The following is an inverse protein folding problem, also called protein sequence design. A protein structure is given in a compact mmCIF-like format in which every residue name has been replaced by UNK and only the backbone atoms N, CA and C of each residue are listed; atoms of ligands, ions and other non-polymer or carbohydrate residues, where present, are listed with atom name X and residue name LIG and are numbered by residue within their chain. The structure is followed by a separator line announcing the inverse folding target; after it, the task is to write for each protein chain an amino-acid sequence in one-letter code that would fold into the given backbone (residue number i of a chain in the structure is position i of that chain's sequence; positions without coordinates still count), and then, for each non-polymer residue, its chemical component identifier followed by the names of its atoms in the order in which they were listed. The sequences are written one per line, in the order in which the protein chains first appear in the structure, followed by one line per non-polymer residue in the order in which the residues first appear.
data_IF_474476590288
#
_entry.id   IF_474476590288
#
_cell.length_a   1.000
_cell.length_b   1.000
_cell.length_c   1.000
_cell.angle_alpha   90.00
_cell.angle_beta   90.00
_cell.angle_gamma   90.00
#
_symmetry.space_group_name_H-M   'P 1'
#
loop_
_entity.id
_entity.type
_entity.pdbx_description
1 polymer ?
#
# COMPACT_ATOMS: atom_id res chain seq x y z
N UNK A 1 2.33 -6.49 8.61
CA UNK A 1 1.99 -5.13 7.65
C UNK A 1 1.08 -5.15 6.69
N UNK A 2 0.37 -4.30 7.29
CA UNK A 2 -1.33 -3.55 6.28
C UNK A 2 -0.33 -2.52 5.69
N UNK A 3 -1.01 -1.87 4.41
CA UNK A 3 -0.76 -0.49 3.99
C UNK A 3 -2.78 -0.28 3.04
N UNK A 4 -2.60 0.88 2.65
CA UNK A 4 -3.67 1.52 1.75
C UNK A 4 -4.68 1.40 2.19
N UNK A 5 -4.93 1.14 3.37
CA UNK A 5 -6.53 0.72 4.11
C UNK A 5 -7.97 1.82 3.18
N UNK A 6 -7.42 2.89 2.72
CA UNK A 6 -8.20 3.55 2.66
C UNK A 6 -9.42 3.70 3.20
N UNK A 7 -9.87 3.44 4.44
CA UNK A 7 -11.19 3.78 5.12
C UNK A 7 -11.90 4.62 5.02
N UNK A 8 -13.15 4.52 4.26
CA UNK A 8 -14.16 5.68 4.55
C UNK A 8 -15.23 5.20 5.59
N UNK A 9 -15.45 5.95 6.58
CA UNK A 9 -16.72 6.14 7.36
C UNK A 9 -17.61 5.45 7.14
N UNK A 10 -18.95 4.36 7.37
CA UNK A 10 -20.08 4.37 6.73
C UNK A 10 -20.67 5.21 7.04
N UNK A 11 -20.66 6.35 7.38
CA UNK A 11 -21.50 7.83 8.22
C UNK A 11 -21.35 8.85 7.12
N UNK A 12 -19.82 8.42 6.31
CA UNK A 12 -19.93 9.30 5.18
C UNK A 12 -20.38 9.19 3.53
N UNK A 13 -21.08 8.23 3.91
CA UNK A 13 -22.01 7.44 2.37
C UNK A 13 -23.35 6.92 2.51
N UNK A 14 -23.75 6.49 1.58
CA UNK A 14 -25.17 6.15 1.41
C UNK A 14 -24.79 5.65 0.05
N UNK A 15 -26.15 4.60 -0.06
CA UNK A 15 -26.29 4.13 -1.24
C UNK A 15 -26.48 5.22 -2.71
N UNK A 16 -26.15 6.17 -2.78
CA UNK A 16 -26.69 7.39 -3.89
C UNK A 16 -25.48 7.22 -4.94
N UNK A 17 -26.20 8.33 -5.94
CA UNK A 17 -25.29 8.09 -7.07
C UNK A 17 -23.88 8.85 -6.69
N UNK A 18 -23.53 9.73 -6.03
CA UNK A 18 -22.81 9.84 -5.40
C UNK A 18 -21.70 9.17 -5.06
N UNK A 19 -22.01 8.51 -4.09
CA UNK A 19 -20.95 6.96 -4.08
C UNK A 19 -20.43 6.19 -4.81
N UNK A 20 -21.83 5.93 -6.18
CA UNK A 20 -21.59 5.16 -7.30
C UNK A 20 -20.63 5.13 -7.84
N UNK A 21 -20.80 7.30 -8.03
CA UNK A 21 -19.48 7.57 -9.14
C UNK A 21 -18.52 7.30 -8.54
N UNK A 22 -18.43 7.60 -7.21
CA UNK A 22 -16.75 7.50 -6.66
C UNK A 22 -16.60 6.19 -6.61
N UNK A 23 -17.01 4.99 -6.45
CA UNK A 23 -16.16 3.76 -6.37
C UNK A 23 -16.61 3.69 -8.28
N UNK A 24 -17.08 3.60 -8.90
CA UNK A 24 -16.38 3.76 -10.06
C UNK A 24 -15.17 4.06 -10.86
N UNK A 25 -14.51 5.05 -9.48
CA UNK A 25 -13.65 5.91 -10.03
C UNK A 25 -12.60 5.69 -8.99
N UNK A 26 -12.53 4.89 -8.03
CA UNK A 26 -11.50 4.54 -6.96
C UNK A 26 -10.55 3.63 -7.48
N UNK A 27 -10.26 3.22 -8.74
CA UNK A 27 -9.03 2.78 -9.32
C UNK A 27 -8.86 1.19 -8.30
N UNK A 28 -9.84 0.52 -8.48
CA UNK A 28 -10.21 -1.03 -8.26
C UNK A 28 -10.50 -1.15 -6.66
N UNK A 29 -10.24 0.19 -5.78
CA UNK A 29 -10.63 -0.05 -4.34
C UNK A 29 -12.39 -0.28 -3.75
N UNK A 30 -11.80 -1.35 -3.16
CA UNK A 30 -13.58 -1.92 -2.67
C UNK A 30 -14.26 -0.98 -1.71
N UNK A 31 -14.47 0.62 -1.35
CA UNK A 31 -14.54 1.03 -0.78
C UNK A 31 -15.76 0.97 0.42
N UNK A 32 -16.69 -0.04 0.11
CA UNK A 32 -17.90 -0.21 0.17
C UNK A 32 -17.72 -1.06 1.88
N UNK A 33 -17.07 -2.22 1.19
CA UNK A 33 -16.11 -3.40 1.96
C UNK A 33 -15.09 -3.11 3.23
N UNK A 34 -14.27 -2.05 3.14
CA UNK A 34 -13.51 -1.56 3.85
C UNK A 34 -13.81 -1.91 5.55
N UNK A 35 -15.07 -1.57 5.91
CA UNK A 35 -15.46 -1.87 7.34
C UNK A 35 -15.30 -3.20 7.41
N UNK A 36 -15.79 -4.21 6.51
CA UNK A 36 -15.59 -5.67 6.74
C UNK A 36 -14.43 -6.28 6.85
N UNK A 37 -13.63 -5.56 5.97
CA UNK A 37 -11.94 -6.13 5.73
C UNK A 37 -11.61 -5.42 7.59
N UNK A 38 -12.10 -4.55 7.59
CA UNK A 38 -11.29 -4.12 9.45
C UNK A 38 -11.92 -4.54 10.32
N UNK A 39 -12.85 -5.45 10.27
CA UNK A 39 -13.66 -6.16 11.35
C UNK A 39 -12.38 -8.07 10.97
N UNK A 40 -12.64 -8.41 9.81
CA UNK A 40 -11.76 -9.26 9.49
C UNK A 40 -10.64 -9.53 9.56
N UNK A 41 -9.55 -8.05 9.85
CA UNK A 41 -8.31 -7.96 10.62
C UNK A 41 -8.15 -8.02 11.67
N UNK A 42 -9.44 -7.49 12.46
CA UNK A 42 -9.55 -7.74 13.94
C UNK A 42 -9.91 -9.26 14.46
N UNK A 43 -10.66 -9.65 13.61
CA UNK A 43 -10.79 -11.05 13.87
C UNK A 43 -9.17 -12.03 13.22
N UNK A 44 -8.67 -11.84 12.61
CA UNK A 44 -7.59 -12.62 12.26
C UNK A 44 -6.25 -12.18 12.93
N UNK A 45 -6.76 -10.83 13.73
CA UNK A 45 -5.01 -10.53 14.73
C UNK A 45 -5.85 -11.46 15.99
N UNK A 46 -7.17 -11.68 16.28
CA UNK A 46 -7.33 -12.40 17.40
C UNK A 46 -6.94 -13.89 17.76
N UNK A 47 -6.71 -14.12 16.24
CA UNK A 47 -6.40 -15.85 16.25
C UNK A 47 -5.46 -16.02 15.91
N UNK A 48 -3.92 -14.67 14.94
CA UNK A 48 -2.59 -15.59 15.08
C UNK A 48 -1.94 -14.74 16.07
N UNK A 49 -2.31 -13.68 17.01
CA UNK A 49 -1.40 -13.19 17.75
C UNK A 49 -0.36 -12.60 17.65
N UNK A 50 -0.27 -11.85 16.38
CA UNK A 50 1.04 -11.37 16.50
C UNK A 50 1.72 -10.30 16.98
N UNK A 51 2.85 -10.70 17.16
CA UNK A 51 3.36 -9.39 17.98
C UNK A 51 3.09 -7.95 18.12
N UNK A 52 2.93 -7.48 16.85
CA UNK A 52 2.78 -6.63 16.38
C UNK A 52 2.40 -6.43 14.79
N UNK A 53 1.57 -5.24 14.47
CA UNK A 53 0.56 -5.10 13.35
C UNK A 53 1.34 -3.57 13.04
N UNK A 54 1.93 -3.49 11.75
CA UNK A 54 2.16 -2.13 11.44
C UNK A 54 1.37 -1.60 10.02
N UNK A 55 1.00 -1.06 10.32
CA UNK A 55 0.08 0.30 9.04
C UNK A 55 0.48 1.09 8.55
N UNK A 56 1.91 0.77 7.28
CA UNK A 56 2.13 2.04 6.51
C UNK A 56 1.53 2.73 5.58
N UNK A 57 0.92 3.54 5.97
CA UNK A 57 0.38 4.98 5.14
C UNK A 57 -1.13 4.80 4.49
N UNK A 58 -1.90 6.13 4.09
CA UNK A 58 -2.77 5.88 3.08
C UNK A 58 -4.17 4.87 4.20
N UNK A 59 -4.04 5.24 5.33
CA UNK A 59 -4.95 4.63 6.41
C UNK A 59 -6.65 4.86 6.09
N UNK A 60 -6.78 6.52 5.35
CA UNK A 60 -8.36 6.84 5.12
C UNK A 60 -8.54 6.87 3.83
N UNK A 61 -9.48 7.17 3.26
CA UNK A 61 -10.06 7.01 2.24
C UNK A 61 -9.05 8.86 1.58
N UNK A 62 -9.28 9.81 2.65
CA UNK A 62 -8.81 11.20 1.91
C UNK A 62 -8.44 11.97 2.89
N UNK A 63 -8.40 11.26 4.02
CA UNK A 63 -7.64 12.06 5.42
C UNK A 63 -9.28 13.17 6.27
N UNK A 64 -10.60 12.24 5.97
CA UNK A 64 -11.55 12.39 6.93
C UNK A 64 -11.63 11.80 8.70
N UNK A 65 -11.46 13.08 9.07
CA UNK A 65 -11.40 13.11 10.27
C UNK A 65 -12.41 11.62 11.37
N UNK A 66 -12.90 11.74 11.00
CA UNK A 66 -14.01 10.48 11.45
C UNK A 66 -13.47 9.73 10.64
N UNK A 67 -12.99 9.31 10.00
CA UNK A 67 -12.54 7.65 9.42
C UNK A 67 -11.41 7.32 10.37
N UNK A 68 -10.45 8.33 10.46
CA UNK A 68 -8.75 8.35 11.45
C UNK A 68 -9.68 7.68 13.04
N UNK A 69 -10.76 8.22 13.20
CA UNK A 69 -11.30 8.16 14.81
C UNK A 69 -11.62 6.97 15.26
N UNK A 70 -12.63 6.47 13.77
CA UNK A 70 -13.24 4.93 13.75
C UNK A 70 -12.02 4.19 13.68
N UNK A 71 -11.39 4.50 12.65
CA UNK A 71 -10.25 3.64 12.35
C UNK A 71 -9.09 3.30 13.66
N UNK A 72 -9.18 3.76 14.49
CA UNK A 72 -8.08 4.07 15.36
C UNK A 72 -9.23 3.03 16.65
N UNK A 73 -10.55 3.03 16.28
CA UNK A 73 -10.98 2.00 17.34
C UNK A 73 -11.24 0.44 17.26
N UNK A 74 -10.87 0.64 15.36
CA UNK A 74 -10.15 -1.06 15.16
C UNK A 74 -8.95 -1.57 15.71
N UNK A 75 -7.79 -0.14 15.73
CA UNK A 75 -7.05 -1.13 16.27
C UNK A 75 -6.95 -1.00 17.43
N UNK A 76 -7.55 -0.34 18.83
CA UNK A 76 -7.94 -0.60 20.25
C UNK A 76 -8.31 -2.05 20.74
N UNK A 77 -9.15 -2.32 20.04
CA UNK A 77 -9.98 -4.05 19.71
C UNK A 77 -8.62 -5.01 19.18
N UNK A 78 -7.21 -4.69 18.38
CA UNK A 78 -6.64 -5.52 17.75
C UNK A 78 -5.53 -5.41 19.31
N UNK A 79 -5.38 -4.22 19.66
CA UNK A 79 -4.52 -4.11 20.87
C UNK A 79 -5.15 -4.83 22.16
N UNK A 80 -5.93 -4.54 22.44
CA UNK A 80 -6.94 -5.63 23.58
C UNK A 80 -6.65 -7.11 23.13
N UNK A 81 -6.25 -7.85 22.26
CA UNK A 81 -6.45 -9.12 21.81
C UNK A 81 -4.35 -9.21 22.21
N UNK A 82 -3.81 -8.37 22.52
CA UNK A 82 -2.29 -8.54 23.37
C UNK A 82 -1.45 -8.02 21.62
N UNK A 83 -2.05 -8.25 20.36
CA UNK A 83 -1.10 -7.34 19.05
C UNK A 83 -0.73 -6.03 19.29
N UNK A 84 0.49 -5.23 19.17
CA UNK A 84 1.02 -4.10 19.39
C UNK A 84 0.64 -3.66 18.07
N UNK A 85 0.06 -2.33 18.26
CA UNK A 85 -0.33 -1.57 16.82
C UNK A 85 0.87 -0.54 16.05
N UNK A 86 0.89 0.03 15.07
CA UNK A 86 2.40 0.78 15.41
C UNK A 86 1.60 1.74 13.69
N UNK A 87 1.63 2.97 13.34
CA UNK A 87 1.23 3.33 12.27
C UNK A 87 2.17 4.54 11.77
N UNK A 88 2.23 4.83 10.49
CA UNK A 88 2.62 6.27 9.77
C UNK A 88 1.79 7.01 8.57
N UNK A 89 1.46 7.94 8.74
CA UNK A 89 0.76 8.50 7.72
C UNK A 89 1.27 8.13 6.16
N UNK A 90 -0.06 7.98 5.41
CA UNK A 90 0.26 8.11 4.11
C UNK A 90 0.08 9.44 3.40
N UNK A 91 -0.06 9.69 2.15
CA UNK A 91 -0.41 10.86 1.52
C UNK A 91 -1.68 11.21 1.48
N UNK A 92 -2.82 10.03 1.69
CA UNK A 92 -3.98 10.68 1.66
C UNK A 92 -4.32 11.08 2.72
N UNK A 93 -3.64 10.94 4.10
CA UNK A 93 -4.49 11.00 5.30
C UNK A 93 -4.29 12.12 5.99
N UNK A 94 -3.77 13.18 5.37
CA UNK A 94 -3.36 14.49 6.05
C UNK A 94 -3.42 15.96 5.30
N UNK A 95 -4.35 16.56 5.37
CA UNK A 95 -4.78 17.63 4.64
C UNK A 95 -4.76 17.86 3.31
N UNK A 96 -6.06 16.90 3.47
CA UNK A 96 -6.26 16.06 1.94
C UNK A 96 -7.32 17.18 1.78
N UNK A 97 -7.72 17.58 0.20
CA UNK A 97 -8.60 18.29 0.03
C UNK A 97 -9.73 17.92 -1.16
N UNK A 98 -9.75 16.25 -0.76
CA UNK A 98 -10.49 15.24 -1.26
C UNK A 98 -11.36 14.92 0.12
N UNK A 99 -11.22 15.43 1.07
CA UNK A 99 -12.43 14.64 1.96
C UNK A 99 -13.32 15.19 1.55
N UNK A 100 -14.29 14.32 1.98
CA UNK A 100 -15.37 13.90 1.37
C UNK A 100 -16.62 13.40 2.34
N UNK A 101 -18.06 13.69 2.58
CA UNK A 101 -19.48 12.79 2.25
C UNK A 101 -19.72 12.59 1.13
N UNK A 102 -20.54 11.44 0.68
CA UNK A 102 -21.29 11.26 -0.31
C UNK A 102 -22.96 10.93 -0.13
N UNK A 103 -23.76 11.86 -0.25
CA UNK A 103 -25.23 11.72 0.18
C UNK A 103 -26.39 12.07 -1.01
N UNK A 104 -26.86 10.91 -1.43
CA UNK A 104 -27.69 11.10 -2.88
C UNK A 104 -27.12 11.43 -4.02
N UNK A 105 -26.89 12.50 -4.74
CA UNK A 105 -26.48 13.03 -5.69
C UNK A 105 -25.25 13.64 -5.07
N UNK A 106 -24.65 14.61 -4.00
CA UNK A 106 -24.31 15.32 -3.61
C UNK A 106 -22.51 14.49 -2.93
N UNK A 107 -22.00 15.41 -3.44
CA UNK A 107 -20.50 15.78 -2.52
C UNK A 107 -20.35 16.88 -1.46
N UNK A 108 -19.99 16.49 -0.01
CA UNK A 108 -19.82 17.52 0.82
C UNK A 108 -18.53 17.26 1.27
N UNK A 109 -17.72 18.64 1.51
CA UNK A 109 -16.57 18.91 2.44
C UNK A 109 -17.11 18.50 3.85
N UNK A 110 -15.86 17.53 4.20
CA UNK A 110 -16.04 17.31 5.47
C UNK A 110 -14.50 17.62 6.28
N UNK A 111 -14.06 17.28 7.66
CA UNK A 111 -13.43 17.94 8.58
C UNK A 111 -11.96 17.04 7.94
N UNK A 112 -11.66 17.54 7.97
CA UNK A 112 -9.86 17.28 7.47
C UNK A 112 -9.01 16.91 8.77
N UNK A 113 -8.07 15.77 8.91
CA UNK A 113 -7.17 15.49 9.60
C UNK A 113 -5.59 16.69 9.50
N UNK A 114 -5.63 16.89 10.68
CA UNK A 114 -4.05 17.66 10.82
C UNK A 114 -3.10 16.70 11.12
N UNK A 115 -1.85 17.17 10.86
CA UNK A 115 -0.72 16.44 11.68
C UNK A 115 -1.15 16.21 13.24
N UNK A 116 -1.29 17.42 13.81
CA UNK A 116 -1.61 16.72 15.29
C UNK A 116 -2.89 16.43 15.74
N UNK A 117 -4.04 16.41 14.80
CA UNK A 117 -4.90 15.21 15.13
C UNK A 117 -4.08 13.99 14.49
N UNK A 118 -3.34 13.78 13.93
CA UNK A 118 -2.95 12.16 13.68
C UNK A 118 -2.32 11.29 14.67
N UNK A 119 -1.10 12.44 14.94
CA UNK A 119 -0.66 12.24 15.94
C UNK A 119 -1.45 11.60 17.77
N UNK A 120 -2.22 12.82 17.96
CA UNK A 120 -3.25 12.48 18.53
C UNK A 120 -4.14 11.39 18.72
N UNK A 121 -4.61 11.50 17.69
CA UNK A 121 -5.74 10.29 17.28
C UNK A 121 -5.06 8.80 17.66
N UNK A 122 -3.95 8.66 17.23
CA UNK A 122 -2.93 7.68 16.92
C UNK A 122 -1.82 7.66 18.04
N UNK A 123 -1.81 8.54 19.32
CA UNK A 123 -0.88 8.53 20.08
C UNK A 123 -0.31 7.04 21.05
N UNK A 124 -1.38 6.11 21.17
CA UNK A 124 -1.16 4.78 21.74
C UNK A 124 -0.49 4.10 20.15
N UNK A 125 -0.60 4.37 19.60
CA UNK A 125 -0.48 3.30 18.39
C UNK A 125 1.05 3.53 17.91
N UNK A 126 1.96 3.86 18.76
CA UNK A 126 3.64 4.10 18.20
C UNK A 126 3.74 5.77 18.57
N UNK A 127 3.60 6.63 18.90
CA UNK A 127 3.98 7.94 19.20
C UNK A 127 4.33 7.75 20.66
N UNK A 128 3.28 7.36 21.56
CA UNK A 128 3.74 7.12 22.81
C UNK A 128 5.03 6.18 23.33
N UNK A 129 4.90 5.74 22.45
CA UNK A 129 5.51 4.34 22.62
C UNK A 129 7.18 4.46 22.42
N UNK A 130 6.94 5.50 21.20
CA UNK A 130 8.71 6.22 20.48
C UNK A 130 9.60 6.33 21.28
N UNK A 131 10.52 5.40 21.03
CA UNK A 131 12.09 5.93 21.71
C UNK A 131 12.56 7.16 21.36
N UNK A 132 12.50 7.33 19.97
CA UNK A 132 12.97 8.68 19.35
C UNK A 132 11.87 9.14 18.62
N UNK A 133 11.51 10.71 18.38
CA UNK A 133 10.76 11.08 17.66
C UNK A 133 11.44 11.94 16.86
N UNK A 134 10.92 12.31 15.47
CA UNK A 134 11.60 13.70 14.94
C UNK A 134 10.65 14.50 15.03
N UNK A 135 11.37 16.00 15.38
CA UNK A 135 10.87 16.82 16.07
C UNK A 135 9.85 17.46 14.79
N UNK A 136 10.53 17.53 13.21
CA UNK A 136 10.56 18.11 12.41
C UNK A 136 9.02 17.02 11.67
N UNK A 137 8.88 16.56 11.70
CA UNK A 137 7.85 15.59 10.87
C UNK A 137 7.11 14.50 11.93
N UNK A 138 6.14 13.71 11.65
CA UNK A 138 5.66 12.30 12.04
C UNK A 138 6.74 10.96 11.94
N UNK A 139 7.64 11.50 11.79
CA UNK A 139 8.91 9.95 11.77
C UNK A 139 9.52 9.90 13.68
N UNK A 140 9.11 8.52 13.68
CA UNK A 140 9.88 7.82 15.38
C UNK A 140 10.60 6.72 15.19
N UNK A 141 10.66 6.40 16.32
CA UNK A 141 11.66 4.64 16.20
C UNK A 141 10.76 3.98 17.31
N UNK A 142 10.48 3.26 17.06
CA UNK A 142 9.75 2.36 18.25
C UNK A 142 10.60 0.89 18.03
N UNK A 143 10.13 0.29 19.20
CA UNK A 143 11.00 -1.08 19.91
C UNK A 143 9.97 -1.52 20.28
N UNK A 144 9.60 -2.54 19.63
CA UNK A 144 8.11 -3.40 20.14
C UNK A 144 8.96 -4.65 21.12
N UNK A 145 8.09 -5.07 21.95
CA UNK A 145 8.25 -5.94 23.07
C UNK A 145 9.44 -7.07 22.83
N UNK A 146 8.91 -7.50 21.16
CA UNK A 146 9.73 -8.26 20.66
C UNK A 146 11.02 -8.03 20.14
N UNK A 147 12.20 -7.09 20.64
CA UNK A 147 13.03 -6.25 20.41
C UNK A 147 14.03 -6.36 19.42
N UNK A 148 13.04 -6.28 18.27
CA UNK A 148 13.80 -5.43 16.93
C UNK A 148 13.34 -4.06 16.46
N UNK A 149 14.14 -3.26 16.32
CA UNK A 149 13.82 -1.69 16.25
C UNK A 149 13.04 -1.34 14.76
N UNK A 150 12.04 -0.53 14.92
CA UNK A 150 11.59 0.33 12.99
C UNK A 150 11.86 1.65 13.15
N UNK A 151 12.30 1.66 12.40
CA UNK A 151 12.57 3.49 11.70
C UNK A 151 11.37 3.35 10.98
N UNK A 152 9.93 4.40 11.76
CA UNK A 152 8.53 4.53 11.04
C UNK A 152 9.01 6.00 10.28
N UNK A 153 9.44 6.17 9.25
CA UNK A 153 9.41 6.99 8.32
C UNK A 153 8.36 7.71 7.36
N UNK A 154 7.75 9.23 8.11
CA UNK A 154 7.02 10.00 7.34
C UNK A 154 7.37 10.90 6.29
N UNK A 155 7.01 10.10 4.97
CA UNK A 155 7.39 10.44 3.47
C UNK A 155 6.95 11.34 3.16
N UNK A 156 5.95 11.77 3.81
CA UNK A 156 4.61 12.53 2.88
C UNK A 156 5.17 14.52 2.66
N UNK A 157 4.34 14.79 1.55
CA UNK A 157 4.21 16.38 0.78
C UNK A 157 2.95 16.80 1.25
N UNK A 158 2.95 16.95 2.81
CA UNK A 158 1.22 17.63 2.73
C UNK A 158 1.33 18.79 3.16
N UNK A 159 0.18 19.58 2.76
CA UNK A 159 -0.02 20.99 2.76
C UNK A 159 0.33 21.94 4.37
N UNK A 160 0.84 22.92 4.52
CA UNK A 160 0.98 23.34 5.87
C UNK A 160 -0.25 23.69 6.60
N UNK A 161 -1.07 23.69 5.46
CA UNK A 161 -3.00 24.28 6.07
C UNK A 161 -3.65 23.18 5.52
N UNK A 162 -5.09 23.17 5.57
CA UNK A 162 -6.06 22.55 5.17
C UNK A 162 -6.44 22.57 3.75
N UNK A 163 -6.50 21.84 2.88
CA UNK A 163 -6.79 21.81 1.83
C UNK A 163 -7.75 22.16 0.87
N UNK A 164 -7.60 22.62 -0.51
CA UNK A 164 -9.04 22.55 -1.61
C UNK A 164 -7.82 21.52 -2.68
N UNK A 165 -6.89 21.15 -2.65
CA UNK A 165 -6.27 20.51 -3.69
C UNK A 165 -6.52 19.08 -3.38
N UNK A 166 -6.34 18.22 -4.06
CA UNK A 166 -5.82 16.84 -4.23
C UNK A 166 -4.77 16.49 -3.42
N UNK A 167 -4.63 15.33 -2.88
CA UNK A 167 -3.48 15.00 -2.30
C UNK A 167 -2.27 15.23 -3.36
N UNK A 168 -0.87 15.22 -2.71
CA UNK A 168 0.57 15.11 -3.67
C UNK A 168 0.64 13.76 -3.65
N UNK A 169 0.98 13.02 -4.66
CA UNK A 169 1.41 11.54 -5.54
C UNK A 169 2.60 11.30 -4.62
N UNK A 170 3.84 12.14 -4.64
CA UNK A 170 4.68 12.44 -4.59
C UNK A 170 5.38 12.30 -3.14
N UNK A 171 6.31 11.44 -2.37
CA UNK A 171 6.88 11.91 -1.23
C UNK A 171 8.16 12.63 -1.42
N UNK A 172 8.58 12.21 0.16
CA UNK A 172 10.06 13.17 0.51
C UNK A 172 10.76 12.80 1.96
N UNK A 173 11.87 12.73 2.19
CA UNK A 173 12.25 12.61 3.52
C UNK A 173 12.64 14.27 3.51
N UNK A 174 12.75 15.07 4.49
CA UNK A 174 13.03 16.79 4.75
C UNK A 174 14.38 16.08 5.01
N UNK A 175 15.34 17.22 4.94
CA UNK A 175 16.57 17.39 5.28
C UNK A 175 17.10 17.37 7.21
N UNK A 176 15.94 17.86 7.56
CA UNK A 176 15.39 17.71 8.75
C UNK A 176 15.77 16.77 9.57
N UNK A 177 15.02 15.57 8.78
CA UNK A 177 14.50 14.36 9.40
C UNK A 177 16.03 13.72 9.56
N UNK A 178 17.05 13.65 8.78
CA UNK A 178 18.08 12.99 8.27
C UNK A 178 19.26 13.77 9.70
N UNK A 179 19.29 15.39 9.62
CA UNK A 179 19.64 15.66 10.94
C UNK A 179 19.17 14.65 12.37
N UNK A 180 17.61 14.65 12.47
CA UNK A 180 17.49 13.68 13.45
C UNK A 180 17.68 12.19 13.45
N UNK A 181 18.19 11.50 12.36
CA UNK A 181 18.39 10.01 12.14
C UNK A 181 20.19 10.37 12.50
N UNK A 182 20.58 10.98 11.99
CA UNK A 182 22.29 11.28 12.38
C UNK A 182 22.38 10.87 13.59
N UNK A 183 21.61 11.95 14.57
CA UNK A 183 21.41 12.21 15.87
C UNK A 183 20.99 10.37 16.31
N UNK A 184 20.29 9.84 16.48
CA UNK A 184 19.78 8.88 16.53
C UNK A 184 20.63 7.96 16.58
N UNK A 185 21.60 7.51 14.98
CA UNK A 185 22.20 6.65 14.63
C UNK A 185 23.83 7.12 15.53
N UNK A 186 23.88 7.73 15.74
CA UNK A 186 25.33 8.20 16.46
C UNK A 186 25.23 7.59 18.17
N UNK A 187 23.99 7.29 18.62
CA UNK A 187 23.67 6.63 19.77
C UNK A 187 23.48 5.36 20.24
N UNK A 188 23.51 4.32 18.90
CA UNK A 188 22.58 3.18 18.67
C UNK A 188 24.08 2.23 18.47
N UNK A 189 26.07 2.61 18.27
CA UNK A 189 26.78 2.07 17.52
C UNK A 189 26.58 0.27 17.21
N UNK A 190 25.43 -0.25 19.02
CA UNK A 190 26.22 -1.60 18.69
C UNK A 190 24.87 -2.61 17.99
N UNK A 191 23.72 -1.84 17.39
CA UNK A 191 22.11 -2.47 16.87
C UNK A 191 21.56 -1.94 15.67
N UNK A 192 22.73 -1.42 14.60
CA UNK A 192 22.14 -0.98 13.74
C UNK A 192 21.84 -1.73 12.36
N UNK A 193 22.16 -3.28 12.50
CA UNK A 193 22.13 -4.02 11.92
C UNK A 193 20.75 -4.67 11.61
N UNK A 194 20.35 -4.72 12.76
CA UNK A 194 18.67 -5.15 12.95
C UNK A 194 17.68 -4.23 12.79
N UNK A 195 17.95 -3.28 12.25
CA UNK A 195 17.08 -2.43 12.29
C UNK A 195 15.92 -2.32 10.89
N UNK A 196 14.84 -2.24 10.69
CA UNK A 196 13.53 -2.27 9.60
C UNK A 196 12.91 -0.88 10.03
N UNK A 197 13.47 -0.66 8.00
CA UNK A 197 12.87 1.09 7.54
C UNK A 197 11.15 0.46 7.37
N UNK A 198 10.48 1.49 7.63
CA UNK A 198 9.18 1.38 7.24
C UNK A 198 8.37 3.33 6.65
N UNK A 199 8.15 2.98 5.66
CA UNK A 199 7.62 4.36 4.59
C UNK A 199 6.81 3.84 4.51
N UNK A 200 5.79 5.24 3.46
CA UNK A 200 4.65 4.96 2.60
C UNK A 200 5.17 5.00 1.20
N UNK A 201 5.96 5.66 0.85
CA UNK A 201 6.55 5.79 -0.21
C UNK A 201 7.52 5.14 -0.55
N UNK A 202 7.70 4.37 -1.58
CA UNK A 202 9.49 3.62 -1.84
C UNK A 202 10.21 4.08 -2.32
N UNK A 203 11.42 3.58 -1.78
CA UNK A 203 12.72 4.19 -2.26
C UNK A 203 13.10 3.35 -3.68
N UNK A 204 13.00 1.99 -3.68
CA UNK A 204 12.74 1.42 -5.09
C UNK A 204 12.20 1.81 -6.19
N UNK A 205 12.45 1.34 -7.24
CA UNK A 205 11.82 1.73 -8.35
C UNK A 205 10.98 0.22 -8.58
N UNK A 206 9.54 -0.33 -8.36
CA UNK A 206 9.19 -1.53 -8.39
C UNK A 206 8.19 -1.46 -9.77
N UNK A 207 7.98 -0.22 -10.31
CA UNK A 207 7.20 -0.22 -11.70
C UNK A 207 7.67 0.34 -12.66
N UNK A 208 9.25 0.62 -13.12
CA UNK A 208 10.53 0.94 -14.10
C UNK A 208 9.81 2.20 -14.53
N UNK A 209 9.50 2.13 -16.10
CA UNK A 209 9.35 3.80 -15.67
C UNK A 209 7.72 4.27 -16.02
N UNK A 210 6.81 3.60 -15.75
CA UNK A 210 5.87 4.09 -14.97
C UNK A 210 6.12 4.60 -13.43
N UNK A 211 6.92 4.73 -12.83
CA UNK A 211 7.23 5.03 -11.09
C UNK A 211 7.52 6.80 -11.29
N UNK A 212 7.17 7.41 -12.79
CA UNK A 212 7.55 9.39 -11.65
C UNK A 212 6.11 9.34 -10.78
N UNK A 213 6.62 9.80 -9.90
CA UNK A 213 5.64 10.34 -8.70
C UNK A 213 5.19 9.22 -7.65
N UNK A 214 5.28 7.74 -7.74
CA UNK A 214 5.19 6.82 -6.97
C UNK A 214 6.36 5.91 -6.06
N UNK A 215 7.62 7.23 -6.57
CA UNK A 215 8.88 6.44 -5.39
C UNK A 215 9.03 8.12 -4.80
N UNK A 216 10.04 8.04 -3.82
CA UNK A 216 10.62 9.19 -2.99
C UNK A 216 11.32 10.32 -3.94
N UNK A 217 10.82 11.31 -4.25
CA UNK A 217 11.78 12.26 -5.18
C UNK A 217 13.14 12.38 -4.19
N UNK A 218 13.84 12.12 -3.24
CA UNK A 218 15.21 11.70 -3.34
C UNK A 218 15.29 10.06 -2.53
N UNK A 219 15.03 9.32 -3.40
CA UNK A 219 14.86 7.94 -3.16
C UNK A 219 16.43 7.42 -3.09
N UNK A 220 16.85 7.95 -4.43
CA UNK A 220 18.38 7.67 -4.19
C UNK A 220 19.34 7.67 -3.24
N UNK A 221 19.35 9.02 -3.00
CA UNK A 221 19.91 9.72 -1.44
C UNK A 221 19.06 9.52 -0.17
N UNK A 222 18.13 8.56 -0.31
CA UNK A 222 17.62 8.43 1.32
C UNK A 222 18.02 6.33 1.15
N UNK A 223 18.17 5.71 -0.20
CA UNK A 223 18.64 4.58 -0.36
C UNK A 223 19.67 4.22 0.25
N UNK A 224 20.81 5.43 -0.58
CA UNK A 224 22.28 5.62 -0.39
C UNK A 224 22.32 5.75 1.73
N UNK A 225 21.99 6.42 2.08
CA UNK A 225 22.07 6.95 3.16
C UNK A 225 21.82 5.53 4.07
N UNK A 226 20.32 5.14 4.49
CA UNK A 226 20.08 4.21 5.05
C UNK A 226 20.88 2.93 5.06
N UNK A 227 21.27 2.39 3.43
CA UNK A 227 22.28 1.37 3.36
C UNK A 227 23.72 1.93 3.69
N UNK A 228 23.95 2.99 3.58
CA UNK A 228 25.22 3.31 4.59
C UNK A 228 25.36 3.53 5.95
N UNK A 229 24.30 3.10 6.41
CA UNK A 229 23.99 3.45 7.95
C UNK A 229 23.74 1.74 8.67
N UNK A 230 23.59 0.95 7.54
CA UNK A 230 23.67 -0.59 7.57
C UNK A 230 22.26 -1.39 7.37
N UNK A 231 21.09 -0.29 7.42
CA UNK A 231 20.17 -1.04 6.94
C UNK A 231 19.36 -1.63 5.73
N UNK A 232 19.05 -3.04 6.12
CA UNK A 232 19.23 -3.92 4.94
C UNK A 232 18.08 -3.77 4.15
N UNK A 233 16.67 -3.34 4.90
CA UNK A 233 15.56 -4.01 3.95
C UNK A 233 14.39 -2.54 4.49
N UNK A 234 13.67 -1.99 3.79
CA UNK A 234 12.81 -1.53 3.72
C UNK A 234 11.00 -2.10 3.61
N UNK A 235 10.25 -1.39 3.77
CA UNK A 235 8.76 -2.02 3.68
C UNK A 235 8.30 -0.46 3.24
N UNK A 236 7.26 -0.32 2.40
CA UNK A 236 6.38 0.38 2.21
C UNK A 236 4.80 0.14 1.46
N UNK A 237 3.97 1.03 1.25
CA UNK A 237 2.72 0.71 0.32
C UNK A 237 2.52 1.59 -0.97
N UNK A 238 1.55 2.68 -0.60
CA UNK A 238 1.16 3.28 -1.51
C UNK A 238 1.10 3.06 -3.38
N UNK A 239 1.89 2.09 -3.89
CA UNK A 239 2.00 1.87 -5.22
C UNK A 239 0.85 0.48 -5.79
N UNK A 240 -0.21 0.16 -4.05
CA UNK A 240 -0.42 -0.86 -4.10
C UNK A 240 -0.78 -1.99 -4.50
N UNK A 241 0.70 -2.26 -5.59
CA UNK A 241 0.93 -3.51 -6.24
C UNK A 241 1.91 -4.45 -4.66
N UNK A 242 2.03 -5.71 -4.65
CA UNK A 242 2.66 -6.37 -4.33
C UNK A 242 4.01 -6.80 -4.95
N UNK A 243 5.02 -6.32 -4.66
CA UNK A 243 6.18 -6.71 -5.28
C UNK A 243 7.55 -6.39 -4.12
N UNK A 244 8.95 -7.38 -4.89
CA UNK A 244 9.41 -7.30 -3.82
C UNK A 244 11.02 -6.90 -4.96
N UNK A 245 11.87 -5.52 -4.53
CA UNK A 245 13.01 -5.19 -4.87
C UNK A 245 14.02 -5.23 -4.36
N UNK A 246 15.37 -5.42 -5.23
CA UNK A 246 16.56 -5.47 -4.35
C UNK A 246 17.73 -4.54 -5.80
N UNK A 247 18.37 -3.74 -4.91
CA UNK A 247 19.06 -3.02 -5.12
C UNK A 247 20.64 -3.43 -4.83
N UNK A 248 21.34 -4.10 -5.86
CA UNK A 248 22.51 -4.80 -5.94
C UNK A 248 23.74 -4.12 -6.19
N UNK A 249 23.82 -2.83 -6.63
CA UNK A 249 24.82 -1.73 -7.26
C UNK A 249 25.62 -1.13 -5.81
N UNK A 250 25.42 -1.66 -4.47
CA UNK A 250 25.57 -1.22 -3.87
C UNK A 250 27.07 -2.16 -2.76
N UNK A 251 27.67 -1.95 -2.29
CA UNK A 251 28.54 -2.89 -0.98
C UNK A 251 27.65 -3.77 -0.44
N UNK A 252 26.48 -3.83 -0.42
CA UNK A 252 25.55 -4.59 0.15
C UNK A 252 24.00 -4.65 -0.03
N UNK A 253 23.72 -5.70 -0.99
CA UNK A 253 22.10 -5.99 -1.17
C UNK A 253 21.29 -4.52 -0.14
N UNK A 254 20.19 -3.96 -0.79
CA UNK A 254 19.05 -3.49 -0.32
C UNK A 254 18.16 -4.12 -0.57
N UNK A 255 17.12 -4.35 0.19
CA UNK A 255 15.88 -5.07 -0.50
C UNK A 255 14.62 -3.89 0.44
N UNK A 256 13.66 -4.12 -0.94
CA UNK A 256 12.57 -3.42 -0.04
C UNK A 256 11.00 -4.12 -1.08
N UNK A 257 10.24 -4.24 0.45
CA UNK A 257 9.42 -4.80 -0.02
C UNK A 257 8.14 -3.84 -0.04
N UNK A 258 7.12 -3.78 -1.11
CA UNK A 258 6.08 -3.17 -1.53
C UNK A 258 5.16 -4.02 -1.10
N UNK A 259 3.98 -4.09 0.07
CA UNK A 259 2.82 -4.92 0.16
C UNK A 259 1.84 -4.20 -0.48
N UNK A 260 1.02 -5.28 -1.00
CA UNK A 260 -0.58 -4.75 -1.75
C UNK A 260 -1.49 -4.05 -1.16
N UNK A 261 -2.48 -3.08 -1.70
CA UNK A 261 -3.27 -2.43 -0.58
C UNK A 261 -4.27 -3.24 0.46
N UNK A 262 -4.71 -2.72 1.10
CA UNK A 262 -5.26 -3.91 1.94
C UNK A 262 -7.19 -3.77 1.41
N UNK A 263 -7.24 -2.87 0.53
CA UNK A 263 -8.55 -2.17 0.12
C UNK A 263 -8.75 -2.72 -1.25
N UNK A 264 -7.70 -3.32 -2.45
CA UNK A 264 -7.80 -3.70 -3.59
C UNK A 264 -7.76 -5.24 -3.35
N UNK A 265 -7.99 -6.28 -4.93
CA UNK A 265 -7.18 -7.29 -4.69
C UNK A 265 -5.77 -7.61 -4.97
N UNK A 266 -5.31 -8.52 -4.39
CA UNK A 266 -5.68 -9.40 -3.08
C UNK A 266 -6.02 -9.39 -2.12
N UNK A 267 -6.12 -8.13 -1.04
CA UNK A 267 -6.30 -7.66 0.14
C UNK A 267 -5.40 -8.33 0.93
N UNK A 268 -4.13 -7.46 0.39
CA UNK A 268 -2.77 -8.04 0.64
C UNK A 268 -2.60 -7.90 2.46
N UNK A 269 -2.33 -9.15 2.83
CA UNK A 269 -1.40 -8.67 4.13
C UNK A 269 0.34 -9.48 3.98
N UNK A 270 1.64 -8.62 4.84
CA UNK A 270 2.75 -8.90 4.54
C UNK A 270 3.17 -9.54 5.90
N UNK A 271 3.37 -10.92 5.80
CA UNK A 271 3.47 -11.80 7.77
C UNK A 271 5.09 -11.44 7.38
N UNK A 272 5.92 -11.17 8.13
CA UNK A 272 7.29 -10.59 8.31
C UNK A 272 7.54 -11.61 9.84
N UNK A 273 8.34 -12.62 9.65
CA UNK A 273 9.32 -12.97 10.54
C UNK A 273 10.52 -12.50 10.95
N UNK A 274 10.51 -12.30 12.53
CA UNK A 274 12.57 -11.45 12.32
C UNK A 274 13.21 -12.14 13.45
N UNK A 275 13.94 -12.36 13.10
CA UNK A 275 15.01 -13.76 13.84
C UNK A 275 16.38 -12.75 14.33
N UNK A 276 17.48 -13.26 14.68
CA UNK A 276 19.02 -12.65 14.67
C UNK A 276 19.42 -13.20 13.29
N UNK A 277 18.62 -14.40 12.87
CA UNK A 277 19.74 -14.70 12.01
C UNK A 277 18.85 -14.40 10.32
N UNK A 278 17.93 -14.14 10.37
CA UNK A 278 16.92 -13.98 9.41
C UNK A 278 16.07 -13.19 9.21
N UNK A 279 15.31 -12.45 8.18
CA UNK A 279 13.74 -11.44 7.86
C UNK A 279 13.06 -12.26 7.16
N UNK A 280 11.95 -13.02 6.97
CA UNK A 280 11.14 -13.85 6.21
C UNK A 280 9.84 -12.79 5.98
N UNK A 281 9.61 -13.08 4.91
CA UNK A 281 8.56 -11.87 4.34
C UNK A 281 7.35 -12.91 3.62
N UNK A 282 6.32 -13.38 3.83
CA UNK A 282 5.56 -13.86 2.84
C UNK A 282 4.13 -12.87 2.63
N UNK A 283 3.90 -12.86 1.62
CA UNK A 283 2.56 -12.19 1.15
C UNK A 283 1.41 -13.19 1.59
N UNK A 284 1.01 -12.87 2.40
CA UNK A 284 -1.18 -13.44 2.73
C UNK A 284 -2.40 -12.46 2.04
N UNK A 285 -3.31 -13.31 2.07
CA UNK A 285 -4.56 -12.42 1.75
C UNK A 285 -5.20 -12.58 3.55
N UNK A 286 -6.06 -11.69 3.24
CA UNK A 286 -7.07 -11.30 4.81
C UNK A 286 -7.74 -12.38 4.29
N UNK A 287 -8.40 -13.08 5.40
CA UNK A 287 -9.44 -14.04 5.29
C UNK A 287 -10.86 -13.63 5.62
N UNK A 288 -11.63 -12.67 4.91
CA UNK A 288 -12.75 -11.67 5.05
C UNK A 288 -13.46 -13.04 4.87
N UNK A 289 -13.57 -14.39 4.01
CA UNK A 289 -14.60 -15.22 3.69
C UNK A 289 -14.85 -16.22 5.51
N UNK A 290 -13.19 -16.56 5.49
CA UNK A 290 -13.49 -17.27 7.02
C UNK A 290 -14.07 -16.26 8.06
N UNK A 291 -13.43 -14.79 8.39
CA UNK A 291 -14.29 -14.26 9.17
C UNK A 291 -15.97 -14.21 9.01
N UNK A 292 -16.60 -14.03 7.88
CA UNK A 292 -17.50 -13.99 7.93
C UNK A 292 -18.38 -15.11 7.72
N UNK A 293 -17.78 -15.92 7.51
CA UNK A 293 -18.44 -17.38 8.03
C UNK A 293 -18.59 -17.69 9.50
N UNK A 294 -17.33 -17.41 10.07
CA UNK A 294 -17.01 -17.18 11.65
C UNK A 294 -18.45 -16.61 12.33
N UNK A 295 -18.32 -15.39 11.94
CA UNK A 295 -19.69 -14.78 12.63
C UNK A 295 -20.51 -14.29 12.17
N UNK A 296 -21.09 -15.22 11.01
CA UNK A 296 -22.55 -15.63 10.94
C UNK A 296 -23.03 -14.35 10.16
N UNK A 297 -21.76 -14.04 9.19
CA UNK A 297 -22.21 -12.69 8.38
C UNK A 297 -23.05 -13.40 7.07
N UNK A 298 -24.00 -13.15 6.69
CA UNK A 298 -25.35 -14.02 5.45
C UNK A 298 -24.91 -13.25 4.11
N UNK A 299 -24.05 -12.12 4.11
CA UNK A 299 -23.91 -11.46 2.65
C UNK A 299 -23.46 -12.40 1.69
N UNK A 300 -23.42 -12.47 0.41
CA UNK A 300 -22.88 -13.54 -0.27
C UNK A 300 -22.13 -12.81 -1.42
N UNK A 301 -21.78 -11.62 -0.89
CA UNK A 301 -20.14 -11.05 -1.63
C UNK A 301 -19.28 -11.28 -0.60
N UNK A 302 -19.48 -11.24 0.72
CA UNK A 302 -18.66 -11.36 1.97
C UNK A 302 -18.33 -12.66 2.32
N UNK A 303 -19.16 -13.77 1.27
CA UNK A 303 -18.86 -15.68 1.62
C UNK A 303 -18.32 -16.28 1.04
N UNK A 304 -17.82 -15.02 -0.35
CA UNK A 304 -17.42 -15.42 -1.90
C UNK A 304 -16.36 -14.03 -1.99
N UNK A 305 -16.14 -13.37 -0.94
CA UNK A 305 -14.56 -12.81 -1.35
C UNK A 305 -13.59 -12.12 -1.94
N UNK A 306 -12.57 -13.36 -2.16
CA UNK A 306 -11.75 -13.48 -2.64
C UNK A 306 -11.84 -13.49 -4.19
N UNK A 307 -13.40 -13.44 -4.95
CA UNK A 307 -14.16 -14.02 -6.35
C UNK A 307 -14.59 -12.56 -6.50
N UNK A 308 -15.22 -11.80 -5.41
CA UNK A 308 -16.08 -10.64 -5.75
C UNK A 308 -14.68 -9.49 -5.85
N UNK A 309 -13.58 -9.89 -4.79
CA UNK A 309 -12.88 -8.69 -4.92
C UNK A 309 -11.64 -8.60 -6.11
N UNK A 310 -11.56 -10.13 -6.60
CA UNK A 310 -10.92 -10.32 -7.83
C UNK A 310 -11.56 -9.75 -9.14
N UNK A 311 -12.93 -10.13 -9.17
CA UNK A 311 -13.52 -9.85 -10.50
C UNK A 311 -14.07 -8.00 -10.21
N UNK A 312 -13.66 -7.43 -9.22
CA UNK A 312 -14.45 -5.99 -8.96
C UNK A 312 -12.68 -5.03 -9.49
N UNK A 313 -11.73 -6.17 -9.44
CA UNK A 313 -10.30 -5.44 -9.73
C UNK A 313 -10.19 -5.49 -11.26
N UNK A 314 -10.83 -6.64 -11.67
CA UNK A 314 -10.26 -7.19 -13.09
C UNK A 314 -10.75 -6.46 -14.03
N UNK A 315 -12.44 -5.96 -13.43
CA UNK A 315 -13.12 -4.91 -14.22
C UNK A 315 -12.63 -3.68 -13.78
N UNK A 316 -11.94 -2.87 -13.00
CA UNK A 316 -11.05 -2.28 -13.00
C UNK A 316 -9.95 -1.36 -14.26
N UNK A 317 -9.50 -2.74 -14.42
CA UNK A 317 -8.39 -3.01 -15.40
C UNK A 317 -9.32 -2.86 -16.98
N UNK A 318 -10.50 -3.83 -16.94
CA UNK A 318 -11.09 -3.74 -18.46
C UNK A 318 -11.63 -2.15 -18.45
N UNK A 319 -12.21 -1.48 -17.31
CA UNK A 319 -12.32 0.08 -17.82
C UNK A 319 -11.30 0.63 -18.53
N UNK A 320 -10.33 0.78 -17.36
CA UNK A 320 -8.91 1.62 -17.74
C UNK A 320 -8.65 1.19 -19.35
N UNK A 321 -8.67 -0.21 -20.06
CA UNK A 321 -8.57 -0.63 -21.30
C UNK A 321 -9.27 0.27 -22.54
N UNK A 322 -10.45 0.27 -21.72
CA UNK A 322 -11.54 0.57 -22.55
C UNK A 322 -11.39 2.79 -22.62
N UNK A 323 -11.27 3.18 -21.70
CA UNK A 323 -10.75 4.23 -21.46
C UNK A 323 -9.76 4.75 -22.34
N UNK A 324 -8.80 4.29 -22.13
CA UNK A 324 -7.33 4.72 -23.27
C UNK A 324 -7.88 4.27 -24.43
N UNK A 325 -8.86 3.00 -25.20
CA UNK A 325 -8.53 3.17 -25.81
C UNK A 325 -9.63 4.14 -26.88
N UNK A 326 -10.33 5.05 -26.21
CA UNK A 326 -11.39 6.35 -26.80
C UNK A 326 -10.37 7.17 -26.83
N UNK A 327 -9.59 7.35 -25.91
CA UNK A 327 -8.95 8.74 -25.04
C UNK A 327 -7.66 8.68 -26.32
N UNK A 328 -6.94 7.72 -26.60
CA UNK A 328 -5.91 7.41 -27.76
C UNK A 328 -6.78 7.29 -29.26
N UNK A 329 -8.12 7.34 -29.40
CA UNK A 329 -8.76 7.18 -30.58
C UNK A 329 -8.23 6.26 -31.61
N UNK A 330 -7.96 5.14 -30.69
CA UNK A 330 -7.88 3.88 -31.75
C UNK A 330 -9.01 2.64 -31.30
N UNK A 331 -10.36 2.76 -30.63
CA UNK A 331 -11.11 2.02 -30.24
C UNK A 331 -11.58 1.63 -31.48
N UNK A 332 -11.69 0.02 -31.45
CA UNK A 332 -12.41 -0.39 -32.40
C UNK A 332 -13.86 -1.21 -31.49
N UNK A 333 -14.91 -1.49 -32.01
CA UNK A 333 -16.10 -2.56 -31.07
C UNK A 333 -15.16 -4.22 -31.32
N UNK A 334 -14.08 -4.65 -32.12
CA UNK A 334 -14.29 -5.75 -32.46
C UNK A 334 -12.90 -6.17 -31.33
N UNK A 335 -12.36 -5.02 -30.93
CA UNK A 335 -11.04 -5.33 -30.12
C UNK A 335 -11.50 -4.88 -28.38
N UNK A 336 -12.60 -4.62 -28.26
CA UNK A 336 -12.75 -4.26 -27.20
C UNK A 336 -12.88 -5.65 -25.93
N UNK A 337 -13.22 -6.68 -26.22
CA UNK A 337 -13.41 -8.11 -25.11
C UNK A 337 -11.81 -8.47 -25.05
N UNK A 338 -11.28 -8.12 -26.06
CA UNK A 338 -10.08 -8.91 -26.17
C UNK A 338 -8.60 -7.98 -25.35
N UNK A 339 -9.24 -6.69 -25.85
CA UNK A 339 -7.89 -6.09 -25.26
C UNK A 339 -8.51 -5.52 -23.69
N UNK A 340 -9.77 -5.44 -23.24
CA UNK A 340 -10.31 -5.58 -21.68
C UNK A 340 -9.99 -6.67 -20.84
N UNK A 341 -9.90 -7.61 -21.31
CA UNK A 341 -9.92 -9.02 -20.73
C UNK A 341 -8.31 -9.26 -20.75
N UNK A 342 -7.69 -8.77 -21.39
CA UNK A 342 -5.78 -8.93 -21.43
C UNK A 342 -5.56 -7.60 -20.24
N UNK A 343 -6.13 -6.57 -20.45
CA UNK A 343 -5.39 -5.56 -19.29
C UNK A 343 -6.18 -5.99 -17.96
N UNK A 344 -7.25 -6.36 -17.87
CA UNK A 344 -7.97 -6.67 -16.51
C UNK A 344 -7.22 -7.78 -15.70
N UNK A 345 -7.10 -9.08 -16.51
CA UNK A 345 -5.78 -10.36 -16.05
C UNK A 345 -4.83 -9.68 -15.91
N UNK A 346 -3.83 -8.74 -16.55
CA UNK A 346 -2.51 -8.15 -16.48
C UNK A 346 -2.45 -7.14 -15.31
N UNK A 347 -3.65 -6.60 -14.84
CA UNK A 347 -3.69 -6.05 -13.38
C UNK A 347 -3.55 -6.81 -12.76
N UNK A 348 -4.63 -7.78 -12.38
CA UNK A 348 -4.46 -8.90 -11.19
C UNK A 348 -3.46 -9.56 -11.18
N UNK A 349 -2.95 -9.98 -12.04
CA UNK A 349 -1.50 -10.28 -12.18
C UNK A 349 -0.58 -9.80 -11.75
N UNK A 350 -0.17 -8.51 -12.12
CA UNK A 350 1.35 -7.14 -11.52
C UNK A 350 0.36 -7.03 -10.16
N UNK A 351 -0.48 -6.85 -9.52
CA UNK A 351 -0.83 -6.32 -8.21
C UNK A 351 -1.15 -7.29 -7.03
N UNK A 352 -1.16 -8.55 -7.52
CA UNK A 352 -1.25 -9.78 -6.46
C UNK A 352 -0.01 -10.46 -6.35
N UNK A 353 1.32 -9.90 -7.00
CA UNK A 353 2.72 -10.04 -6.90
C UNK A 353 2.90 -11.50 -7.61
N UNK A 354 2.09 -12.26 -8.57
CA UNK A 354 2.11 -13.02 -9.61
C UNK A 354 2.71 -12.97 -10.91
N UNK A 355 4.06 -12.04 -11.26
CA UNK A 355 4.52 -11.28 -12.45
C UNK A 355 5.78 -11.79 -12.47
N UNK A 356 6.07 -12.29 -11.45
CA UNK A 356 7.35 -13.12 -11.75
C UNK A 356 7.81 -13.89 -12.51
N UNK A 357 9.36 -13.76 -13.64
CA UNK A 357 8.76 -14.53 -14.48
C UNK A 357 10.03 -15.24 -14.83
N UNK A 358 9.98 -16.43 -14.29
CA UNK A 358 11.21 -17.82 -14.39
C UNK A 358 11.93 -17.78 -15.42
N UNK A 359 11.23 -17.77 -16.93
CA UNK A 359 11.74 -18.16 -17.55
C UNK A 359 11.32 -17.32 -19.12
N UNK A 360 11.45 -17.04 -20.30
CA UNK A 360 10.96 -16.88 -22.14
C UNK A 360 9.87 -17.51 -22.05
N UNK A 361 9.64 -19.02 -21.33
CA UNK A 361 8.23 -19.79 -21.74
C UNK A 361 6.88 -19.26 -20.91
N UNK A 362 7.16 -18.99 -20.18
CA UNK A 362 6.55 -18.24 -18.76
C UNK A 362 5.30 -17.06 -19.55
N UNK A 363 6.30 -16.25 -20.61
CA UNK A 363 5.67 -15.19 -21.27
C UNK A 363 5.01 -15.28 -22.40
N UNK A 364 5.01 -16.67 -22.90
CA UNK A 364 4.08 -16.98 -23.74
C UNK A 364 2.95 -17.13 -24.34
N UNK A 365 1.92 -17.27 -22.71
CA UNK A 365 0.84 -17.44 -22.46
C UNK A 365 0.19 -15.87 -23.01
N UNK A 366 0.92 -14.73 -22.00
CA UNK A 366 1.10 -13.45 -21.69
C UNK A 366 0.81 -12.77 -23.56
N UNK A 367 1.98 -13.13 -23.90
CA UNK A 367 2.44 -12.70 -25.27
C UNK A 367 1.89 -13.18 -26.81
N UNK A 368 1.03 -14.08 -26.36
CA UNK A 368 -0.01 -15.36 -27.43
C UNK A 368 -1.23 -14.29 -27.46
N UNK A 369 -1.92 -13.89 -26.09
CA UNK A 369 -3.13 -13.42 -25.77
C UNK A 369 -3.50 -12.04 -26.93
N UNK A 370 -4.55 -12.47 -27.42
CA UNK A 370 -5.27 -11.68 -28.81
C UNK A 370 -5.40 -10.45 -28.30
N UNK A 371 -5.77 -10.29 -27.30
CA UNK A 371 -5.20 -8.28 -26.56
C UNK A 371 -3.62 -7.66 -26.51
N UNK A 372 -3.27 -8.81 -26.09
CA UNK A 372 -1.61 -8.08 -26.23
C UNK A 372 -0.88 -7.71 -28.01
N UNK A 373 -1.51 -8.92 -28.66
CA UNK A 373 -1.16 -8.37 -30.23
C UNK A 373 -2.29 -7.71 -30.85
N UNK A 374 -3.07 -7.17 -30.05
CA UNK A 374 -3.72 -5.99 -30.61
C UNK A 374 -2.99 -5.17 -30.57
N UNK A 375 -2.66 -4.70 -29.09
CA UNK A 375 -2.25 -3.52 -28.51
C UNK A 375 -0.79 -3.25 -29.63
N UNK A 376 0.11 -4.37 -29.57
CA UNK A 376 1.09 -4.13 -30.20
C UNK A 376 0.92 -3.86 -31.49
N UNK A 377 0.01 -4.27 -32.18
CA UNK A 377 -0.07 -3.61 -33.37
C UNK A 377 -0.68 -1.90 -33.48
N UNK A 378 -0.98 -1.50 -32.42
CA UNK A 378 -1.16 -0.06 -32.84
C UNK A 378 -0.20 0.79 -32.44
N UNK A 379 -0.14 2.23 -32.70
CA UNK A 379 0.99 2.99 -32.43
C UNK A 379 1.73 3.00 -30.76
N UNK A 380 2.67 3.56 -31.10
CA UNK A 380 2.73 3.93 -29.43
C UNK A 380 1.87 4.57 -28.61
N UNK A 381 0.90 3.88 -27.63
CA UNK A 381 -0.20 4.32 -26.57
C UNK A 381 0.25 3.74 -25.50
N UNK A 382 -0.32 4.27 -25.07
CA UNK A 382 -0.18 3.70 -23.15
C UNK A 382 -0.42 2.72 -22.96
N UNK A 383 -1.67 1.89 -23.63
CA UNK A 383 -1.75 0.79 -23.20
C UNK A 383 0.06 -0.49 -23.47
N UNK A 384 0.48 -0.27 -24.35
CA UNK A 384 1.41 -0.78 -25.14
C UNK A 384 2.78 -0.79 -24.07
N UNK A 385 3.11 0.68 -23.15
CA UNK A 385 4.04 0.99 -22.39
C UNK A 385 3.74 0.06 -20.95
N UNK A 386 2.30 0.58 -20.88
CA UNK A 386 2.31 -0.01 -19.58
C UNK A 386 1.93 -1.83 -19.50
N UNK A 387 1.28 -2.55 -20.36
CA UNK A 387 1.71 -3.55 -20.66
C UNK A 387 2.96 -4.72 -21.09
N UNK A 388 3.68 -3.99 -21.96
CA UNK A 388 5.05 -4.53 -22.18
C UNK A 388 5.74 -4.12 -20.15
N UNK A 389 5.75 -2.97 -19.81
CA UNK A 389 6.04 -2.78 -18.42
C UNK A 389 5.87 -3.91 -17.22
N UNK A 390 4.50 -4.46 -17.18
CA UNK A 390 3.82 -5.29 -16.38
C UNK A 390 4.36 -6.57 -16.66
N UNK A 391 4.95 -6.60 -18.13
CA UNK A 391 5.54 -8.76 -18.42
C UNK A 391 6.78 -8.32 -18.17
N UNK A 392 7.81 -7.08 -17.70
CA UNK A 392 9.25 -7.20 -17.27
C UNK A 392 9.38 -7.22 -16.31
N UNK A 393 8.96 -7.89 -15.03
CA UNK A 393 9.61 -8.25 -13.74
C UNK A 393 10.58 -9.56 -14.06
N UNK A 394 11.76 -9.06 -13.11
CA UNK A 394 12.61 -10.25 -13.22
C UNK A 394 13.28 -10.39 -12.20
N UNK A 395 12.58 -9.83 -11.00
CA UNK A 395 13.69 -9.18 -9.68
C UNK A 395 13.37 -10.89 -8.64
N UNK A 396 12.75 -10.47 -7.84
CA UNK A 396 12.58 -11.92 -7.23
C UNK A 396 10.84 -12.23 -7.35
N UNK A 397 10.42 -13.34 -6.49
CA UNK A 397 9.10 -13.56 -5.98
C UNK A 397 8.78 -12.68 -5.15
N UNK A 398 7.75 -12.34 -5.78
CA UNK A 398 7.02 -10.93 -4.93
C UNK A 398 6.25 -11.15 -3.70
N UNK A 399 5.83 -12.57 -3.58
CA UNK A 399 5.07 -13.30 -2.60
C UNK A 399 5.83 -13.35 -1.49
N UNK A 400 7.34 -13.81 -1.63
CA UNK A 400 7.84 -14.22 -0.30
C UNK A 400 9.67 -14.10 -1.34
N UNK A 401 10.26 -13.42 0.23
CA UNK A 401 12.23 -13.41 0.50
C UNK A 401 12.22 -13.72 1.68
N UNK A 402 13.83 -14.57 1.86
CA UNK A 402 14.22 -14.51 3.18
C UNK A 402 15.53 -14.02 2.92
N UNK A 403 15.78 -13.25 3.87
CA UNK A 403 16.84 -12.12 3.72
C UNK A 403 17.88 -12.70 5.17
N UNK A 404 18.99 -12.62 5.10
CA UNK A 404 19.85 -13.20 6.03
C UNK A 404 20.63 -12.05 6.50
N UNK A 405 20.18 -11.97 7.90
CA UNK A 405 20.35 -10.34 8.89
C UNK A 405 22.20 -10.47 8.73
N UNK A 406 22.85 -9.32 8.75
CA UNK A 406 24.46 -8.97 9.06
C UNK A 406 24.40 -9.35 10.14
N UNK A 407 25.55 -9.85 11.19
CA UNK A 407 26.07 -9.94 12.00
C UNK A 407 26.78 -9.04 12.25
#
# INVERSE_FOLDING_TARGET
IVTDIHYLSPDLFDDGEAFARMKATSAGKDLEHVPDMMEALVWEAAKEQPDLLIVSGDLTFNGEYQSLVELAAFFERIEKNGTQVSVIPGNHDIHSGWARKFEGEEMAVVEQATPEDFQQIFADYGYDLAISKDPESLSYVMEPKAGFPFLMIDTNIYSETKSTKAPKTEGRIKEETYAWLDEYFALQEEHLQTIQLVGHHPLLNHTGRLGGGFILENAEDATDYFAGKGVQTSFAGHIHAQDISEATDREAPFYEVVTGALSIFPNAIGEITLTNEELAYQRKTLDIEGWAEATGVEAPELLAYTQTSHDLFKRDGENLALQMMFEEQWHEEIYEEAVMDYVGKMNVRFFSGEDYVEDESSLGEWTSHAGYQIIQQNSDNFLKKYTNQLLQDKNLDDRHIVIPQRQ
#
